data_IF_882390868322
#
_entry.id   IF_882390868322
#
_cell.length_a   1.000
_cell.length_b   1.000
_cell.length_c   1.000
_cell.angle_alpha   90.00
_cell.angle_beta   90.00
_cell.angle_gamma   90.00
#
_symmetry.space_group_name_H-M   'P 1'
#
loop_
_entity.id
_entity.type
_entity.pdbx_description
1 polymer ?
#
# COMPACT_ATOMS: atom_id res chain seq x y z
N UNK A 1 0.91 -9.79 11.34
CA UNK A 1 1.46 -7.97 11.44
C UNK A 1 -0.19 -7.75 12.46
N UNK A 2 0.10 -6.87 13.63
CA UNK A 2 -0.55 -6.49 14.19
C UNK A 2 -1.04 -4.89 14.49
N UNK A 3 -1.90 -4.41 13.51
CA UNK A 3 -2.23 -2.96 13.62
C UNK A 3 -2.40 -2.51 14.80
N UNK A 4 -2.29 -1.30 15.13
CA UNK A 4 -2.48 -0.65 16.96
C UNK A 4 -4.29 -0.57 16.86
N UNK A 5 -4.50 -0.64 17.99
CA UNK A 5 -5.92 -1.41 18.39
C UNK A 5 -6.57 0.41 18.46
N UNK A 6 -5.77 1.23 18.41
CA UNK A 6 -6.38 2.88 19.10
C UNK A 6 -5.84 3.75 18.13
N UNK A 7 -6.67 4.81 17.10
CA UNK A 7 -5.95 5.93 16.63
C UNK A 7 -4.74 6.64 17.36
N UNK A 8 -4.75 6.67 18.24
CA UNK A 8 -3.94 7.74 19.06
C UNK A 8 -2.24 6.64 19.18
N UNK A 9 -2.26 5.39 18.71
CA UNK A 9 -1.23 4.68 18.53
C UNK A 9 -0.59 4.47 16.37
N UNK A 10 -1.78 4.87 16.26
CA UNK A 10 -1.47 4.94 14.51
C UNK A 10 -1.49 6.02 13.74
N UNK A 11 -0.26 5.35 13.08
CA UNK A 11 -0.01 6.81 11.99
C UNK A 11 -0.68 6.54 10.59
N UNK A 12 -0.64 7.44 9.69
CA UNK A 12 -1.54 7.47 8.71
C UNK A 12 -0.48 6.45 7.82
N UNK A 13 0.49 5.89 7.77
CA UNK A 13 1.14 4.57 7.66
C UNK A 13 0.07 3.14 7.60
N UNK A 14 0.45 2.92 6.37
CA UNK A 14 -0.16 1.22 6.02
C UNK A 14 0.85 0.59 5.54
N UNK A 15 0.89 -0.96 5.78
CA UNK A 15 2.00 -1.69 5.59
C UNK A 15 1.57 -2.56 5.07
N UNK A 16 1.70 -3.26 3.97
CA UNK A 16 0.56 -4.66 3.55
C UNK A 16 1.58 -5.58 2.96
N UNK A 17 0.77 -6.79 2.34
CA UNK A 17 1.26 -7.62 1.21
C UNK A 17 0.56 -8.02 0.66
N UNK A 18 0.24 -9.03 -0.63
CA UNK A 18 -0.97 -8.98 -0.87
C UNK A 18 -0.55 -10.13 -1.17
N UNK A 19 -1.66 -11.24 -1.12
CA UNK A 19 -1.12 -12.80 -0.41
C UNK A 19 -0.75 -13.71 -2.23
N UNK A 20 0.57 -14.33 -2.22
CA UNK A 20 0.55 -14.77 -3.69
C UNK A 20 1.59 -13.78 -4.56
N UNK A 21 1.35 -12.28 -3.64
CA UNK A 21 2.42 -12.20 -4.94
C UNK A 21 3.55 -11.31 -3.90
N UNK A 22 4.66 -11.24 -4.99
CA UNK A 22 6.41 -10.87 -4.35
C UNK A 22 5.87 -8.77 -4.17
N UNK A 23 6.54 -8.86 -3.48
CA UNK A 23 6.24 -6.99 -2.87
C UNK A 23 6.85 -6.44 -3.96
N UNK A 24 7.97 -6.71 -4.76
CA UNK A 24 8.62 -6.36 -5.77
C UNK A 24 7.67 -6.32 -6.69
N UNK A 25 6.64 -6.39 -7.35
CA UNK A 25 5.96 -7.11 -8.24
C UNK A 25 4.41 -6.12 -7.78
N UNK A 26 4.34 -6.18 -6.90
CA UNK A 26 3.19 -5.21 -6.69
C UNK A 26 3.43 -4.07 -6.38
N UNK A 27 4.90 -3.54 -5.76
CA UNK A 27 5.80 -2.21 -6.07
C UNK A 27 5.79 -1.81 -7.34
N UNK A 28 5.86 -2.79 -8.35
CA UNK A 28 6.10 -2.52 -10.18
C UNK A 28 4.80 -2.16 -10.80
N UNK A 29 3.37 -2.84 -10.50
CA UNK A 29 2.10 -2.67 -10.83
C UNK A 29 1.95 -1.21 -10.32
N UNK A 30 1.76 -1.01 -8.87
CA UNK A 30 1.41 0.60 -8.39
C UNK A 30 1.82 1.46 -9.13
N UNK A 31 3.63 1.50 -9.56
CA UNK A 31 4.53 2.69 -10.15
C UNK A 31 3.98 2.42 -11.36
N UNK A 32 3.59 1.40 -12.22
CA UNK A 32 3.11 1.95 -13.48
C UNK A 32 1.67 2.37 -13.63
N UNK A 33 1.00 2.57 -12.77
CA UNK A 33 -0.17 3.18 -12.72
C UNK A 33 -0.32 4.59 -11.88
N UNK A 34 1.56 5.15 -11.81
CA UNK A 34 1.89 5.92 -11.20
C UNK A 34 1.23 5.74 -9.86
N UNK A 35 1.41 5.24 -9.40
CA UNK A 35 1.13 5.38 -7.50
C UNK A 35 2.46 4.73 -7.19
N UNK A 36 2.98 6.46 -6.43
CA UNK A 36 4.16 5.65 -5.78
C UNK A 36 4.65 5.63 -4.69
N UNK A 37 5.01 4.60 -4.22
CA UNK A 37 5.34 4.38 -2.73
C UNK A 37 6.53 3.79 -2.27
N UNK A 38 6.61 3.20 -0.98
CA UNK A 38 7.84 2.63 -0.60
C UNK A 38 7.70 1.03 -0.11
N UNK A 39 9.15 0.91 -0.64
CA UNK A 39 9.16 -1.23 -0.18
C UNK A 39 8.53 -1.39 1.15
N UNK A 40 7.83 -2.14 2.19
CA UNK A 40 7.71 -2.42 3.29
C UNK A 40 8.70 -3.23 3.56
N UNK A 41 9.26 -3.47 4.74
CA UNK A 41 10.25 -3.84 5.72
C UNK A 41 11.89 -4.69 4.87
N UNK A 42 12.58 -4.56 5.56
CA UNK A 42 13.98 -5.17 5.03
C UNK A 42 13.39 -6.40 4.14
N UNK A 43 13.95 -6.40 2.47
CA UNK A 43 13.58 -7.24 1.74
C UNK A 43 12.77 -7.24 0.98
N UNK A 44 11.68 -6.44 0.93
CA UNK A 44 10.72 -5.84 -0.42
C UNK A 44 9.91 -7.10 -0.04
N UNK A 45 9.16 -7.24 1.55
CA UNK A 45 8.09 -8.34 1.30
C UNK A 45 6.46 -7.86 1.12
N UNK A 46 6.58 -6.24 1.08
CA UNK A 46 5.25 -5.54 0.56
C UNK A 46 5.74 -4.14 0.07
N UNK A 47 4.75 -3.74 0.29
CA UNK A 47 4.77 -2.05 0.38
C UNK A 47 3.95 -1.34 1.19
N UNK A 48 4.40 -0.14 1.43
CA UNK A 48 3.59 1.19 2.42
C UNK A 48 3.39 1.97 1.86
N UNK A 49 2.13 2.34 2.18
CA UNK A 49 1.39 3.69 1.88
C UNK A 49 1.41 5.09 2.91
N UNK A 50 1.95 6.07 2.66
CA UNK A 50 1.63 6.95 3.67
C UNK A 50 1.10 8.14 3.02
N UNK A 51 -0.12 8.12 3.10
CA UNK A 51 -1.39 9.30 2.53
C UNK A 51 -0.77 11.11 3.30
N UNK A 52 -0.98 11.86 3.00
CA UNK A 52 -0.52 13.25 3.27
C UNK A 52 -1.93 14.08 3.53
N UNK A 53 -1.48 15.01 4.10
CA UNK A 53 -2.85 15.53 4.51
C UNK A 53 -3.28 16.39 2.60
N UNK A 54 -2.55 16.70 1.65
CA UNK A 54 -2.98 16.71 0.25
C UNK A 54 -3.42 15.23 -0.39
N UNK A 55 -2.95 14.23 0.21
CA UNK A 55 -3.64 12.89 -0.52
C UNK A 55 -5.75 12.95 -0.08
N UNK A 56 -5.94 13.63 -1.44
CA UNK A 56 -7.34 13.00 -1.55
C UNK A 56 -8.12 11.51 -1.95
N UNK A 57 -9.76 11.79 -1.40
CA UNK A 57 -10.34 10.31 -1.17
C UNK A 57 -10.58 9.77 -2.80
N UNK A 58 -10.37 10.65 -3.84
CA UNK A 58 -10.27 10.26 -4.67
C UNK A 58 -9.04 8.89 -5.18
N UNK A 59 -8.14 9.87 -4.70
CA UNK A 59 -6.27 9.04 -5.05
C UNK A 59 -6.31 7.86 -3.96
N UNK A 60 -7.28 7.71 -2.85
CA UNK A 60 -7.18 6.48 -1.95
C UNK A 60 -7.85 5.48 -2.91
N UNK A 61 -9.28 6.18 -3.34
CA UNK A 61 -10.45 4.87 -3.86
C UNK A 61 -9.19 4.25 -5.57
N UNK A 62 -8.52 5.59 -6.04
CA UNK A 62 -7.61 4.66 -7.29
C UNK A 62 -6.71 3.39 -6.98
N UNK A 63 -5.76 3.72 -5.58
CA UNK A 63 -4.70 2.92 -4.78
C UNK A 63 -5.67 1.84 -4.40
N UNK A 64 -6.92 1.66 -3.76
CA UNK A 64 -7.70 0.05 -3.71
C UNK A 64 -8.32 -0.28 -4.79
N UNK A 65 -8.63 0.36 -5.86
CA UNK A 65 -8.74 -0.48 -6.94
C UNK A 65 -7.65 -1.18 -7.57
N UNK A 66 -6.49 -0.44 -7.86
CA UNK A 66 -5.25 -0.93 -8.34
C UNK A 66 -4.83 -2.30 -7.20
N UNK A 67 -5.04 -1.84 -6.39
CA UNK A 67 -4.38 -3.24 -5.09
C UNK A 67 -5.71 -4.51 -5.49
N UNK A 68 -6.92 -4.04 -5.88
CA UNK A 68 -7.94 -5.59 -6.07
C UNK A 68 -7.41 -5.86 -7.80
N UNK A 69 -7.40 -4.71 -8.46
CA UNK A 69 -6.52 -5.12 -9.50
C UNK A 69 -5.32 -6.54 -9.33
N UNK A 70 -4.14 -6.15 -8.58
CA UNK A 70 -3.35 -6.84 -8.57
C UNK A 70 -3.31 -8.42 -7.47
N UNK A 71 -4.58 -7.95 -6.72
CA UNK A 71 -4.82 -9.16 -6.04
C UNK A 71 -5.78 -10.65 -6.61
N UNK A 72 -6.17 -10.21 -8.51
CA UNK A 72 -7.20 -10.93 -8.87
C UNK A 72 -6.05 -11.85 -9.56
N UNK A 73 -5.05 -11.20 -10.84
CA UNK A 73 -4.21 -11.76 -11.28
C UNK A 73 -3.18 -12.51 -10.36
#
# INVERSE_FOLDING_TARGET
MQSPSGPDTSTAIVAFSVKGKGGGDVSSALRARRIIQRPAFLKFSGVRIAPAFFTSDAEIETLIAAVRGISKG
#
